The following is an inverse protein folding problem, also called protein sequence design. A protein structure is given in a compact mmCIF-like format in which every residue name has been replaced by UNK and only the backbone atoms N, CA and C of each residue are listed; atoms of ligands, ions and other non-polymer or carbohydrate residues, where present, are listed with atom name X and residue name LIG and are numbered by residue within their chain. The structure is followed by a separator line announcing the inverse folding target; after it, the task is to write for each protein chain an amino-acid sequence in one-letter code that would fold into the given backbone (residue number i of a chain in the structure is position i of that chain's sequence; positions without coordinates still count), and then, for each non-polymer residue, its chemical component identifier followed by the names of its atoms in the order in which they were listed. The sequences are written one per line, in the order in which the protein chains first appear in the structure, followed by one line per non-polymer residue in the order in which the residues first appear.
data_IF_465452024755
#
_entry.id   IF_465452024755
#
_cell.length_a   1.000
_cell.length_b   1.000
_cell.length_c   1.000
_cell.angle_alpha   90.00
_cell.angle_beta   90.00
_cell.angle_gamma   90.00
#
_symmetry.space_group_name_H-M   'P 1'
#
loop_
_entity.id
_entity.type
_entity.pdbx_description
1 polymer ?
#
# COMPACT_ATOMS: atom_id res chain seq x y z
N UNK A 1 -19.33 -16.37 54.86
CA UNK A 1 -17.93 -15.85 54.04
C UNK A 1 -18.39 -15.96 52.78
N UNK A 2 -17.71 -14.56 52.60
CA UNK A 2 -17.51 -13.80 51.29
C UNK A 2 -16.17 -14.68 50.58
N UNK A 3 -16.10 -15.30 49.39
CA UNK A 3 -15.15 -15.68 48.45
C UNK A 3 -14.77 -14.74 47.58
N UNK A 4 -13.73 -13.76 47.82
CA UNK A 4 -13.07 -13.29 47.18
C UNK A 4 -12.33 -13.65 45.92
N UNK A 5 -12.96 -14.00 44.30
CA UNK A 5 -12.24 -14.71 43.01
C UNK A 5 -11.01 -13.58 43.08
N UNK A 6 -9.80 -13.36 43.30
CA UNK A 6 -8.99 -13.02 42.59
C UNK A 6 -8.27 -13.47 41.21
N UNK A 7 -9.14 -12.76 40.11
CA UNK A 7 -8.74 -13.07 38.75
C UNK A 7 -7.44 -12.58 38.00
N UNK A 8 -6.61 -13.26 38.32
CA UNK A 8 -5.02 -13.09 38.03
C UNK A 8 -5.25 -12.58 35.85
N UNK A 9 -5.35 -11.18 35.92
CA UNK A 9 -5.49 -10.72 34.44
C UNK A 9 -3.68 -10.83 33.91
N UNK A 10 -3.48 -12.13 33.23
CA UNK A 10 -2.65 -12.22 32.70
C UNK A 10 -2.42 -11.39 31.73
N UNK A 11 -1.52 -9.70 31.65
CA UNK A 11 -1.45 -9.35 30.05
C UNK A 11 -0.07 -9.71 29.65
N UNK A 12 -0.47 -10.34 28.32
CA UNK A 12 -0.02 -10.76 27.81
C UNK A 12 0.82 -9.83 26.55
N UNK A 13 2.08 -8.78 26.65
CA UNK A 13 2.81 -8.65 25.88
C UNK A 13 3.08 -8.83 24.88
N UNK A 14 2.60 -8.06 23.78
CA UNK A 14 2.39 -8.75 22.52
C UNK A 14 4.23 -7.99 22.32
N UNK A 15 5.26 -8.76 22.02
CA UNK A 15 6.58 -8.13 21.40
C UNK A 15 6.05 -8.18 20.00
N UNK A 16 6.07 -6.84 18.88
CA UNK A 16 5.99 -6.90 17.58
C UNK A 16 6.83 -7.93 17.05
N UNK A 17 5.62 -8.68 15.89
CA UNK A 17 5.85 -9.83 16.10
C UNK A 17 6.80 -9.68 14.81
N UNK A 18 8.77 -10.40 14.10
CA UNK A 18 8.71 -10.22 12.96
C UNK A 18 7.95 -11.29 11.93
N UNK A 19 7.71 -10.57 10.79
CA UNK A 19 7.12 -11.47 9.85
C UNK A 19 7.60 -12.78 9.94
N UNK A 20 6.01 -13.68 9.63
CA UNK A 20 6.37 -15.06 9.82
C UNK A 20 5.95 -16.06 8.65
N UNK A 21 7.49 -16.23 8.32
CA UNK A 21 8.06 -17.19 7.36
C UNK A 21 6.43 -18.29 7.28
N UNK A 22 6.41 -18.22 6.06
CA UNK A 22 4.57 -19.31 5.72
C UNK A 22 5.05 -20.45 4.53
N UNK A 23 4.71 -21.39 4.87
CA UNK A 23 4.57 -22.58 4.04
C UNK A 23 3.36 -22.04 2.90
N UNK A 24 3.64 -22.34 1.79
CA UNK A 24 2.85 -22.61 0.83
C UNK A 24 2.90 -23.76 -0.05
N UNK A 25 1.94 -24.55 -0.54
CA UNK A 25 1.55 -25.57 -0.81
C UNK A 25 1.54 -25.56 -2.04
N UNK A 26 2.04 -26.78 -2.94
CA UNK A 26 1.80 -27.00 -4.42
C UNK A 26 0.38 -26.93 -4.60
N UNK A 27 0.43 -26.09 -5.98
CA UNK A 27 -1.10 -25.85 -6.67
C UNK A 27 -1.61 -23.96 -5.84
N UNK A 28 -0.82 -23.55 -5.32
CA UNK A 28 -0.65 -22.30 -5.17
C UNK A 28 -0.05 -21.27 -6.26
N UNK A 29 -1.03 -20.24 -6.22
CA UNK A 29 -1.32 -18.96 -7.67
C UNK A 29 0.13 -18.25 -7.39
N UNK A 30 1.42 -17.63 -8.32
CA UNK A 30 2.15 -17.05 -8.00
C UNK A 30 1.84 -15.96 -9.08
N UNK A 31 1.83 -14.58 -9.12
CA UNK A 31 1.50 -13.61 -9.98
C UNK A 31 3.02 -12.99 -9.63
N UNK A 32 4.01 -13.51 -10.68
CA UNK A 32 5.82 -12.63 -10.92
C UNK A 32 5.37 -11.17 -10.89
N UNK A 33 6.42 -10.56 -10.39
CA UNK A 33 6.73 -9.35 -10.33
C UNK A 33 8.37 -8.67 -10.64
N UNK A 34 9.02 -10.00 -11.07
CA UNK A 34 10.09 -10.14 -12.31
C UNK A 34 10.30 -9.44 -13.52
N UNK A 35 11.47 -8.89 -14.15
CA UNK A 35 11.35 -8.69 -15.71
C UNK A 35 11.50 -10.21 -16.11
N UNK A 36 11.48 -11.27 -15.82
CA UNK A 36 12.42 -12.67 -16.50
C UNK A 36 10.87 -13.03 -17.10
N UNK A 37 9.79 -12.87 -16.35
CA UNK A 37 8.13 -13.13 -16.36
C UNK A 37 7.19 -11.93 -16.88
N UNK A 38 7.74 -10.63 -15.84
CA UNK A 38 6.07 -9.80 -16.42
C UNK A 38 6.56 -8.29 -16.59
N UNK A 39 7.69 -8.56 -17.63
CA UNK A 39 8.06 -7.31 -18.74
C UNK A 39 7.30 -6.57 -18.67
N UNK A 40 6.47 -7.31 -19.54
CA UNK A 40 5.42 -6.44 -20.68
C UNK A 40 3.75 -6.74 -20.34
N UNK A 41 4.11 -7.32 -18.87
CA UNK A 41 2.79 -6.98 -18.46
C UNK A 41 2.57 -6.18 -16.77
N UNK A 42 3.69 -5.62 -16.50
CA UNK A 42 4.09 -5.56 -15.03
C UNK A 42 2.71 -4.81 -14.62
N UNK A 43 2.31 -3.37 -15.55
CA UNK A 43 0.87 -2.73 -14.83
C UNK A 43 -0.37 -3.09 -14.65
N UNK A 44 -0.41 -4.28 -15.78
CA UNK A 44 -1.27 -5.40 -15.53
C UNK A 44 -1.66 -6.23 -14.64
N UNK A 45 -0.60 -6.78 -14.52
CA UNK A 45 -0.41 -7.52 -12.64
C UNK A 45 -1.29 -6.81 -11.87
N UNK A 46 -0.17 -5.39 -11.71
CA UNK A 46 -1.26 -4.64 -10.68
C UNK A 46 -3.03 -4.51 -10.09
N UNK A 47 -3.14 -4.61 -11.90
CA UNK A 47 -4.72 -4.57 -12.28
C UNK A 47 -5.27 -6.22 -11.87
N UNK A 48 -4.47 -6.66 -12.17
CA UNK A 48 -4.84 -8.47 -11.81
C UNK A 48 -4.69 -8.76 -9.93
N UNK A 49 -4.04 -8.13 -9.49
CA UNK A 49 -4.22 -8.13 -7.92
C UNK A 49 -5.27 -7.04 -7.59
N UNK A 50 -5.59 -6.30 -7.73
CA UNK A 50 -6.92 -5.39 -7.53
C UNK A 50 -7.66 -6.02 -8.08
N UNK A 51 -7.88 -6.31 -8.94
CA UNK A 51 -9.42 -7.29 -9.81
C UNK A 51 -9.82 -8.32 -8.76
N UNK A 52 -8.63 -9.43 -8.07
CA UNK A 52 -8.83 -10.46 -7.32
C UNK A 52 -9.15 -9.82 -5.79
N UNK A 53 -8.71 -8.99 -5.20
CA UNK A 53 -9.20 -8.26 -4.30
C UNK A 53 -10.16 -7.62 -3.93
N UNK A 54 -11.06 -7.17 -5.19
CA UNK A 54 -12.14 -6.73 -4.70
C UNK A 54 -13.23 -7.90 -5.03
N UNK A 55 -13.04 -9.35 -5.42
CA UNK A 55 -13.69 -10.21 -5.08
C UNK A 55 -13.43 -11.11 -4.31
N UNK A 56 -13.10 -10.87 -2.99
CA UNK A 56 -12.52 -11.45 -1.85
C UNK A 56 -11.46 -12.14 -1.78
N UNK A 57 -10.83 -12.18 -3.05
CA UNK A 57 -9.24 -13.20 -2.83
C UNK A 57 -8.14 -12.71 -2.33
N UNK A 58 -8.10 -13.44 -0.59
CA UNK A 58 -6.75 -12.99 -0.02
C UNK A 58 -5.02 -13.01 -1.07
N UNK A 59 -4.61 -12.15 -0.84
CA UNK A 59 -3.23 -12.15 -1.56
C UNK A 59 -1.97 -11.94 -0.37
N UNK A 60 -1.18 -12.71 -0.53
CA UNK A 60 0.13 -12.52 0.24
C UNK A 60 1.17 -11.73 -0.38
N UNK A 61 1.83 -10.67 -0.25
CA UNK A 61 2.98 -10.19 -0.90
C UNK A 61 4.14 -10.85 0.10
N UNK A 62 4.50 -11.68 -1.13
CA UNK A 62 5.95 -12.61 -0.34
C UNK A 62 7.31 -11.43 -0.64
N UNK A 63 7.71 -10.96 0.34
CA UNK A 63 9.19 -10.69 0.57
C UNK A 63 10.24 -10.74 1.50
N UNK A 64 11.25 -11.05 0.75
CA UNK A 64 12.21 -12.08 1.67
C UNK A 64 12.43 -10.55 3.14
N UNK A 65 13.07 -11.01 4.12
CA UNK A 65 13.08 -10.11 4.73
C UNK A 65 14.70 -9.96 5.13
N UNK A 66 15.65 -8.71 4.80
CA UNK A 66 16.63 -8.50 4.88
C UNK A 66 17.40 -8.51 3.63
N UNK A 67 16.49 -8.91 2.63
CA UNK A 67 17.16 -9.56 1.33
C UNK A 67 18.18 -7.71 0.80
N UNK A 68 19.12 -8.08 0.31
CA UNK A 68 19.29 -6.66 -1.06
C UNK A 68 18.99 -6.55 -1.74
N UNK A 69 18.71 -5.52 -2.48
CA UNK A 69 18.06 -5.24 -3.82
C UNK A 69 18.47 -6.27 -5.09
N UNK A 70 17.60 -6.63 -6.09
CA UNK A 70 17.68 -7.75 -6.49
C UNK A 70 17.82 -9.26 -6.81
N UNK A 71 17.97 -9.49 -5.11
CA UNK A 71 17.93 -10.70 -4.27
C UNK A 71 16.44 -11.35 -4.90
N UNK A 72 16.33 -12.69 -5.11
CA UNK A 72 15.08 -13.38 -5.02
C UNK A 72 14.61 -13.16 -3.80
N UNK A 73 13.03 -13.44 -3.77
CA UNK A 73 12.31 -13.12 -2.29
C UNK A 73 11.83 -14.69 -2.34
N UNK A 74 11.66 -15.70 -2.82
CA UNK A 74 11.83 -16.99 -2.56
C UNK A 74 12.10 -17.67 -3.94
N UNK A 75 12.34 -19.26 -3.84
CA UNK A 75 12.67 -19.95 -5.11
C UNK A 75 11.34 -21.06 -5.43
N UNK A 76 10.87 -21.71 -6.31
CA UNK A 76 10.12 -22.37 -6.09
C UNK A 76 10.27 -23.27 -7.93
N UNK A 77 9.59 -24.73 -7.55
CA UNK A 77 9.50 -25.37 -8.83
C UNK A 77 7.57 -24.65 -9.64
N UNK A 78 7.37 -24.37 -10.52
CA UNK A 78 6.04 -24.01 -11.02
C UNK A 78 5.48 -24.40 -12.53
N UNK A 79 4.12 -24.17 -13.34
CA UNK A 79 4.07 -23.99 -14.38
C UNK A 79 3.04 -22.94 -14.63
N UNK A 80 3.24 -22.97 -15.86
CA UNK A 80 2.44 -21.28 -16.59
C UNK A 80 1.08 -21.72 -16.33
N UNK A 81 0.55 -20.98 -15.71
CA UNK A 81 -1.32 -20.68 -15.63
C UNK A 81 -2.14 -21.07 -16.53
N UNK A 82 -1.81 -20.32 -18.02
CA UNK A 82 -2.18 -20.62 -18.72
C UNK A 82 -2.33 -21.72 -19.74
N UNK A 83 -1.16 -22.35 -20.00
CA UNK A 83 -0.94 -23.49 -20.72
C UNK A 83 -0.58 -25.25 -19.81
N UNK A 84 -0.51 -24.61 -18.58
CA UNK A 84 -0.67 -25.82 -17.89
C UNK A 84 0.90 -26.87 -18.43
N UNK A 85 1.77 -26.29 -19.12
CA UNK A 85 3.08 -27.13 -19.53
C UNK A 85 4.32 -26.86 -20.17
N UNK A 86 4.42 -25.45 -19.87
CA UNK A 86 5.28 -24.47 -19.68
C UNK A 86 6.18 -24.62 -18.20
N UNK A 87 7.30 -25.64 -18.43
CA UNK A 87 7.56 -25.87 -16.54
C UNK A 87 8.50 -24.72 -16.27
N UNK A 88 8.57 -24.28 -15.10
CA UNK A 88 9.20 -23.37 -14.90
C UNK A 88 10.19 -24.11 -13.25
N UNK A 89 11.38 -24.48 -13.48
CA UNK A 89 12.19 -24.93 -12.61
C UNK A 89 13.28 -24.09 -11.93
N UNK A 90 13.34 -24.28 -10.37
CA UNK A 90 13.98 -23.59 -9.56
C UNK A 90 14.17 -22.24 -9.82
N UNK A 91 12.92 -21.30 -10.45
CA UNK A 91 12.81 -19.78 -10.58
C UNK A 91 13.05 -18.76 -8.82
N UNK A 92 14.21 -18.15 -9.11
CA UNK A 92 14.06 -17.39 -8.32
C UNK A 92 13.25 -16.15 -8.48
N UNK A 93 11.93 -16.02 -7.77
CA UNK A 93 11.29 -14.85 -7.69
C UNK A 93 11.81 -13.57 -7.33
N UNK A 94 11.59 -12.52 -7.86
CA UNK A 94 11.56 -11.12 -7.36
C UNK A 94 10.94 -9.99 -7.76
N UNK A 95 11.43 -8.75 -6.89
CA UNK A 95 10.24 -7.31 -6.97
C UNK A 95 9.02 -7.92 -6.64
N UNK A 96 9.05 -8.89 -5.16
CA UNK A 96 8.08 -9.07 -4.22
C UNK A 96 6.67 -9.54 -5.19
N UNK A 97 6.69 -10.66 -5.42
CA UNK A 97 5.58 -11.77 -5.83
C UNK A 97 4.36 -11.63 -5.39
N UNK A 98 3.86 -11.81 -5.60
CA UNK A 98 2.08 -11.70 -5.27
C UNK A 98 1.70 -13.54 -5.36
N UNK A 99 1.13 -14.22 -3.72
CA UNK A 99 1.10 -15.12 -4.05
C UNK A 99 -0.67 -15.36 -3.48
N UNK A 100 -1.40 -16.42 -3.96
CA UNK A 100 -3.08 -16.65 -3.51
C UNK A 100 -2.44 -18.50 -3.15
N UNK A 101 -2.56 -18.57 -1.61
CA UNK A 101 -2.50 -19.86 -1.18
C UNK A 101 -3.39 -20.81 -1.43
N UNK A 102 -2.56 -21.99 -1.72
CA UNK A 102 -3.58 -23.32 -2.94
C UNK A 102 -4.64 -23.45 -1.97
N UNK A 103 -4.99 -22.88 -0.73
CA UNK A 103 -6.71 -23.01 0.11
C UNK A 103 -6.92 -22.14 -0.41
N UNK A 104 -6.65 -21.09 -0.73
CA UNK A 104 -7.92 -20.47 -1.02
C UNK A 104 -8.43 -20.10 -2.72
N UNK A 105 -7.11 -20.98 -3.52
CA UNK A 105 -7.82 -21.27 -4.76
C UNK A 105 -9.01 -21.82 -5.32
N UNK A 106 -9.77 -21.40 -5.71
CA UNK A 106 -10.92 -22.27 -6.75
C UNK A 106 -11.38 -22.26 -7.40
N UNK A 107 -12.12 -22.30 -8.48
CA UNK A 107 -12.78 -22.11 -9.93
C UNK A 107 -12.86 -20.80 -10.16
N UNK A 108 -13.62 -19.74 -8.87
CA UNK A 108 -13.95 -18.08 -9.40
C UNK A 108 -12.83 -17.81 -9.33
N UNK A 109 -11.50 -17.65 -8.74
CA UNK A 109 -10.02 -17.09 -8.70
C UNK A 109 -9.87 -17.48 -10.13
N UNK A 110 -9.77 -18.56 -10.49
CA UNK A 110 -9.43 -19.12 -11.88
C UNK A 110 -10.06 -18.65 -13.01
N UNK A 111 -11.24 -18.52 -12.62
CA UNK A 111 -12.23 -17.47 -13.80
C UNK A 111 -11.62 -16.37 -14.16
N UNK A 112 -11.44 -15.43 -13.07
CA UNK A 112 -11.19 -14.45 -13.04
C UNK A 112 -9.39 -13.89 -13.65
N UNK A 113 -8.43 -15.07 -13.38
CA UNK A 113 -7.13 -14.90 -14.00
C UNK A 113 -7.65 -15.09 -15.43
N UNK A 114 -8.32 -15.76 -16.01
CA UNK A 114 -8.77 -16.45 -17.24
C UNK A 114 -9.01 -15.37 -18.24
N UNK A 115 -10.30 -14.61 -17.51
CA UNK A 115 -11.16 -13.62 -17.43
C UNK A 115 -10.02 -12.38 -18.36
N UNK A 116 -9.02 -12.04 -17.18
CA UNK A 116 -8.11 -10.70 -17.23
C UNK A 116 -7.12 -11.40 -18.43
N UNK A 117 -6.49 -12.58 -18.27
CA UNK A 117 -5.19 -12.87 -19.44
C UNK A 117 -6.05 -13.25 -20.79
N UNK A 118 -7.18 -13.25 -20.91
CA UNK A 118 -7.82 -12.72 -22.06
C UNK A 118 -7.71 -11.77 -23.07
N UNK A 119 -7.91 -10.35 -22.14
CA UNK A 119 -7.63 -9.21 -22.86
C UNK A 119 -6.25 -8.93 -22.76
N UNK A 120 -5.52 -8.87 -21.22
CA UNK A 120 -4.49 -8.70 -20.56
C UNK A 120 -3.17 -9.16 -21.13
N UNK A 121 -1.77 -8.65 -21.72
CA UNK A 121 -0.71 -9.23 -21.33
C UNK A 121 -0.46 -9.33 -19.35
N UNK A 122 -0.54 -10.73 -19.21
CA UNK A 122 0.03 -10.76 -18.14
C UNK A 122 0.37 -11.76 -17.65
N UNK A 123 1.13 -12.57 -16.98
CA UNK A 123 1.80 -13.75 -16.20
C UNK A 123 1.16 -14.12 -15.50
N UNK A 124 1.12 -15.89 -15.30
CA UNK A 124 0.71 -16.32 -13.74
C UNK A 124 1.05 -18.11 -13.98
N UNK A 125 1.80 -17.78 -12.44
CA UNK A 125 2.48 -19.48 -12.82
C UNK A 125 1.08 -20.40 -11.48
N UNK A 126 1.46 -21.48 -11.64
CA UNK A 126 1.02 -22.55 -10.61
C UNK A 126 1.91 -23.44 -10.00
N UNK A 127 2.08 -23.01 -8.67
CA UNK A 127 3.19 -23.66 -7.88
C UNK A 127 3.50 -25.92 -8.21
N UNK A 128 4.22 -26.35 -8.40
CA UNK A 128 4.22 -27.89 -8.82
C UNK A 128 5.07 -27.87 -7.40
N UNK A 129 5.90 -27.64 -6.77
CA UNK A 129 6.44 -27.53 -5.16
C UNK A 129 6.36 -26.77 -4.26
N UNK A 130 6.42 -26.98 -2.83
CA UNK A 130 5.95 -26.48 -1.77
C UNK A 130 7.38 -25.77 -1.59
N UNK A 131 7.00 -24.58 -0.76
CA UNK A 131 8.00 -23.39 -0.86
C UNK A 131 7.88 -22.78 0.79
N UNK A 132 8.76 -22.00 1.04
CA UNK A 132 8.40 -21.03 2.02
C UNK A 132 8.69 -19.69 1.82
N UNK A 133 8.18 -18.89 2.24
CA UNK A 133 8.20 -17.35 1.75
C UNK A 133 8.10 -16.26 3.00
N UNK A 134 8.70 -15.67 2.93
CA UNK A 134 8.59 -14.30 4.35
C UNK A 134 7.38 -13.36 3.92
N UNK A 135 6.16 -13.22 4.71
CA UNK A 135 5.11 -12.36 4.48
C UNK A 135 5.62 -11.20 4.86
N UNK A 136 5.40 -10.10 3.42
CA UNK A 136 5.73 -8.73 3.35
C UNK A 136 4.32 -8.28 4.13
N UNK A 137 3.42 -8.37 3.58
CA UNK A 137 2.35 -7.83 3.93
C UNK A 137 0.90 -9.31 3.57
N UNK A 138 -0.06 -9.43 4.36
CA UNK A 138 -1.48 -10.20 3.49
C UNK A 138 -2.61 -9.16 3.49
N UNK A 139 -2.87 -9.48 2.31
CA UNK A 139 -3.79 -8.06 1.28
C UNK A 139 -5.33 -8.75 1.51
N UNK A 140 -6.61 -8.08 2.07
CA UNK A 140 -7.52 -8.42 1.85
C UNK A 140 -8.52 -8.07 1.45
N UNK A 141 -8.49 -6.84 1.02
CA UNK A 141 -9.09 -6.20 0.90
C UNK A 141 -8.57 -4.74 -0.76
N UNK A 142 -9.16 -4.65 -1.74
CA UNK A 142 -9.43 -3.99 -2.43
C UNK A 142 -8.76 -2.35 -1.80
N UNK A 143 -7.92 -1.38 -1.70
CA UNK A 143 -8.02 -0.10 -1.52
C UNK A 143 -9.21 0.62 -2.22
N UNK A 144 -10.17 1.11 -1.40
CA UNK A 144 -10.96 2.46 -2.03
C UNK A 144 -10.26 3.85 -2.34
N UNK A 145 -9.88 4.40 -3.45
CA UNK A 145 -8.65 5.14 -3.95
C UNK A 145 -9.89 6.32 -4.20
N UNK A 146 -9.67 7.68 -3.62
CA UNK A 146 -9.50 8.89 -3.94
C UNK A 146 -8.29 9.55 -5.08
N UNK A 147 -8.62 10.31 -5.38
CA UNK A 147 -6.98 11.21 -6.32
C UNK A 147 -7.45 12.95 -6.14
N UNK A 148 -6.68 13.73 -5.43
CA UNK A 148 -7.12 15.21 -5.44
C UNK A 148 -6.84 15.81 -7.34
N UNK A 149 -8.26 16.48 -7.64
CA UNK A 149 -7.85 17.16 -8.42
C UNK A 149 -7.23 18.70 -8.59
N UNK A 150 -5.98 18.48 -8.60
CA UNK A 150 -4.90 19.28 -8.37
C UNK A 150 -4.42 20.08 -9.13
N UNK A 151 -5.11 19.94 -10.61
CA UNK A 151 -5.12 20.25 -11.86
C UNK A 151 -4.08 19.49 -12.54
N UNK A 152 -3.45 18.76 -11.75
CA UNK A 152 -2.25 17.51 -12.70
C UNK A 152 -2.77 16.25 -12.27
N UNK A 153 -3.62 15.95 -12.05
CA UNK A 153 -4.82 13.97 -11.50
C UNK A 153 -4.21 13.67 -13.01
N UNK A 154 -3.98 13.97 -13.70
CA UNK A 154 -3.48 13.33 -15.34
C UNK A 154 -2.60 12.04 -15.24
N UNK A 155 -1.80 12.97 -14.30
CA UNK A 155 -0.26 11.74 -14.33
C UNK A 155 -0.68 10.67 -13.74
N UNK A 156 -1.38 10.51 -12.29
CA UNK A 156 -1.91 9.38 -11.45
C UNK A 156 -2.57 8.75 -12.28
N UNK A 157 -3.59 9.59 -13.07
CA UNK A 157 -5.12 8.72 -13.94
C UNK A 157 -3.80 7.78 -14.96
N UNK A 158 -2.64 8.41 -15.60
CA UNK A 158 -2.08 7.10 -16.66
C UNK A 158 -1.44 6.34 -15.91
N UNK A 159 -1.09 6.42 -14.73
CA UNK A 159 -0.78 5.18 -13.75
C UNK A 159 -2.19 4.21 -13.61
N UNK A 160 -2.85 4.49 -12.99
CA UNK A 160 -3.93 3.91 -13.00
C UNK A 160 -4.75 3.35 -14.48
N UNK A 161 -5.00 3.92 -15.19
CA UNK A 161 -5.49 3.31 -16.60
C UNK A 161 -4.10 2.42 -16.96
N UNK A 162 -2.86 2.63 -17.13
CA UNK A 162 -2.08 1.44 -17.69
C UNK A 162 -2.07 0.62 -16.42
N UNK A 163 -2.26 0.15 -15.23
CA UNK A 163 -2.17 -0.80 -14.91
C UNK A 163 -3.63 -1.13 -14.48
N UNK A 164 -4.99 -0.64 -15.59
CA UNK A 164 -6.36 -1.08 -15.38
C UNK A 164 -7.05 -0.98 -14.14
N UNK A 165 -6.45 -0.04 -12.92
CA UNK A 165 -7.06 -0.24 -11.87
C UNK A 165 -8.33 1.11 -12.00
N UNK A 166 -9.83 0.59 -11.76
CA UNK A 166 -10.95 1.48 -12.16
C UNK A 166 -11.33 2.70 -10.90
N UNK A 167 -11.62 3.46 -11.10
CA UNK A 167 -12.52 4.09 -9.77
C UNK A 167 -13.64 3.39 -9.64
N UNK A 168 -14.53 4.17 -8.54
CA UNK A 168 -15.05 2.95 -7.19
C UNK A 168 -16.44 2.78 -8.79
N UNK A 169 -16.78 3.47 -9.89
CA UNK A 169 -18.06 3.01 -10.92
C UNK A 169 -17.17 2.34 -12.09
N UNK A 170 -15.96 1.73 -11.58
CA UNK A 170 -15.74 0.38 -12.57
C UNK A 170 -15.30 1.16 -13.84
N UNK A 171 -15.06 1.89 -13.46
CA UNK A 171 -14.52 2.99 -15.11
C UNK A 171 -12.97 3.04 -15.08
N UNK A 172 -12.33 2.06 -15.94
CA UNK A 172 -10.70 2.47 -15.83
C UNK A 172 -9.98 3.53 -16.40
N UNK A 173 -10.84 4.26 -16.66
CA UNK A 173 -10.39 5.58 -17.37
C UNK A 173 -9.75 6.99 -16.71
N UNK A 174 -10.71 6.57 -15.32
CA UNK A 174 -10.94 7.55 -14.47
C UNK A 174 -11.33 8.97 -14.99
N UNK A 175 -12.32 9.34 -15.39
CA UNK A 175 -12.96 10.48 -16.50
C UNK A 175 -12.96 11.51 -14.52
N UNK A 176 -12.76 13.38 -15.54
CA UNK A 176 -12.85 13.99 -14.52
C UNK A 176 -14.06 13.84 -13.50
N UNK A 177 -15.05 13.32 -14.11
CA UNK A 177 -16.52 13.13 -13.62
C UNK A 177 -16.63 11.88 -12.55
N UNK A 178 -15.56 11.31 -12.44
CA UNK A 178 -15.28 10.31 -11.65
C UNK A 178 -15.98 11.13 -10.03
N UNK A 179 -16.56 10.34 -9.17
CA UNK A 179 -16.97 10.85 -7.81
C UNK A 179 -15.74 10.33 -7.11
N UNK A 180 -14.68 10.13 -7.62
CA UNK A 180 -13.43 9.80 -7.08
C UNK A 180 -12.15 10.98 -6.65
N UNK A 181 -12.57 11.68 -8.17
CA UNK A 181 -11.67 12.93 -8.33
C UNK A 181 -11.99 13.71 -7.30
N UNK A 182 -11.54 14.14 -6.34
CA UNK A 182 -11.94 14.88 -5.30
C UNK A 182 -11.22 16.42 -5.49
N UNK A 183 -12.15 17.52 -5.74
CA UNK A 183 -11.44 19.12 -5.61
C UNK A 183 -10.47 19.69 -4.20
N UNK A 184 -9.84 20.34 -4.46
CA UNK A 184 -9.20 21.06 -2.98
C UNK A 184 -10.75 21.51 -1.81
N UNK A 185 -11.37 22.17 -2.81
CA UNK A 185 -12.76 22.56 -2.01
C UNK A 185 -13.41 21.23 -1.75
N UNK A 186 -13.28 20.12 -2.19
CA UNK A 186 -14.28 19.56 -1.28
C UNK A 186 -13.10 18.39 -0.62
N UNK A 187 -12.23 18.65 -0.45
CA UNK A 187 -11.40 17.88 0.54
C UNK A 187 -11.27 18.81 1.46
N UNK A 188 -11.35 20.39 1.80
CA UNK A 188 -11.11 21.25 2.59
C UNK A 188 -12.35 20.75 3.67
N UNK A 189 -13.85 20.98 2.81
CA UNK A 189 -15.13 21.03 3.56
C UNK A 189 -14.92 22.47 4.02
N UNK A 190 -15.31 22.34 5.20
CA UNK A 190 -15.89 23.55 6.07
C UNK A 190 -14.53 24.25 6.98
N UNK A 191 -13.75 25.84 6.47
CA UNK A 191 -12.79 25.91 7.16
C UNK A 191 -12.71 25.94 8.51
N UNK A 192 -11.77 25.06 9.57
CA UNK A 192 -11.85 25.22 10.81
C UNK A 192 -12.64 24.18 11.38
N UNK A 193 -13.42 23.12 10.30
CA UNK A 193 -13.90 21.98 11.15
C UNK A 193 -13.36 20.54 10.27
N UNK A 194 -13.11 20.23 11.66
CA UNK A 194 -12.34 18.83 11.64
C UNK A 194 -13.59 17.83 10.66
N UNK A 195 -13.01 16.90 9.20
CA UNK A 195 -13.61 15.87 9.04
C UNK A 195 -15.48 15.79 8.57
N UNK A 196 -15.11 17.12 7.59
CA UNK A 196 -16.66 17.50 6.84
C UNK A 196 -16.35 17.24 5.55
N UNK A 197 -15.02 17.52 5.15
CA UNK A 197 -14.59 17.48 3.47
C UNK A 197 -15.16 15.80 3.41
N UNK A 198 -15.00 15.52 1.66
CA UNK A 198 -15.21 14.26 0.86
C UNK A 198 -14.27 13.39 1.11
N UNK A 199 -13.37 13.60 2.17
CA UNK A 199 -12.16 12.15 2.49
C UNK A 199 -13.25 11.29 3.97
N UNK A 200 -14.45 12.10 3.91
CA UNK A 200 -14.96 11.52 5.12
C UNK A 200 -16.82 11.63 5.31
N UNK A 201 -17.02 10.33 5.61
CA UNK A 201 -18.31 10.44 5.73
C UNK A 201 -19.10 11.21 6.66
N UNK A 202 -20.43 11.38 6.51
CA UNK A 202 -21.19 12.04 7.84
C UNK A 202 -20.90 11.90 9.51
N UNK A 203 -20.06 10.88 9.53
CA UNK A 203 -19.75 10.63 10.90
C UNK A 203 -18.19 10.91 11.25
N UNK A 204 -17.63 11.27 10.68
CA UNK A 204 -16.44 11.57 10.55
C UNK A 204 -15.11 10.29 10.56
N UNK A 205 -16.13 9.25 9.90
CA UNK A 205 -15.23 8.32 9.22
C UNK A 205 -14.54 8.13 7.91
N UNK A 206 -12.97 7.80 7.64
CA UNK A 206 -12.75 8.09 5.76
C UNK A 206 -13.61 7.26 4.97
N UNK A 207 -14.14 7.61 4.23
CA UNK A 207 -14.63 7.02 2.71
C UNK A 207 -13.53 6.26 2.15
N UNK A 208 -12.47 6.74 1.82
CA UNK A 208 -11.22 6.24 0.89
C UNK A 208 -10.11 5.54 2.06
N UNK A 209 -9.79 4.41 1.32
CA UNK A 209 -8.09 3.69 1.68
C UNK A 209 -7.18 4.95 1.59
N UNK A 210 -7.05 5.18 0.50
CA UNK A 210 -6.16 5.77 -0.58
C UNK A 210 -6.26 7.27 -0.58
N UNK A 211 -5.76 8.54 -0.49
CA UNK A 211 -5.83 9.56 -1.40
C UNK A 211 -4.16 9.92 -1.79
N UNK A 212 -4.49 10.35 -3.18
CA UNK A 212 -3.11 10.71 -3.83
C UNK A 212 -3.04 12.15 -4.66
N UNK A 213 -1.98 12.91 -4.54
CA UNK A 213 -1.95 14.16 -4.95
C UNK A 213 -0.45 14.13 -5.99
N UNK A 214 -0.40 14.61 -6.78
CA UNK A 214 0.94 14.66 -8.16
C UNK A 214 1.88 15.99 -8.11
N UNK A 215 1.04 17.00 -7.77
CA UNK A 215 1.62 18.18 -8.04
C UNK A 215 1.06 19.85 -8.00
N UNK A 216 0.36 19.43 -6.44
CA UNK A 216 -0.77 20.71 -6.27
C UNK A 216 0.41 21.97 -5.14
N UNK A 217 0.96 22.70 -5.73
CA UNK A 217 1.70 23.82 -5.30
C UNK A 217 1.86 24.13 -3.61
N UNK A 218 2.92 24.71 -3.22
CA UNK A 218 2.65 25.22 -1.87
C UNK A 218 2.50 26.61 -1.80
N UNK A 219 2.69 27.46 -2.69
CA UNK A 219 1.45 28.49 -2.76
C UNK A 219 -0.40 27.80 -3.23
N UNK A 220 -0.41 26.83 -3.47
CA UNK A 220 -2.19 26.20 -3.53
C UNK A 220 -2.50 25.90 -2.20
N UNK A 221 -1.46 25.47 -1.44
CA UNK A 221 -1.62 24.76 0.15
C UNK A 221 -1.62 26.50 1.22
N UNK A 222 -0.95 27.28 0.76
CA UNK A 222 -0.69 28.23 1.66
C UNK A 222 -2.10 29.01 1.48
N UNK A 223 -3.27 29.00 0.59
CA UNK A 223 -4.13 29.47 -0.07
C UNK A 223 -5.07 29.20 0.58
N UNK A 224 -5.42 27.12 0.59
CA UNK A 224 -5.80 26.13 1.13
C UNK A 224 -5.41 25.46 2.29
N UNK A 225 -5.00 25.53 3.29
CA UNK A 225 -4.26 25.17 4.40
C UNK A 225 -5.52 24.10 4.86
N UNK A 226 -6.71 24.25 5.13
CA UNK A 226 -7.64 23.68 5.54
C UNK A 226 -7.60 22.31 4.37
N UNK A 227 -7.11 22.65 3.38
CA UNK A 227 -6.59 20.44 2.74
C UNK A 227 -5.12 19.91 2.95
N UNK A 228 -4.54 20.87 3.96
CA UNK A 228 -3.79 19.65 4.27
C UNK A 228 -4.08 19.43 5.80
N UNK A 229 -4.94 20.06 6.47
CA UNK A 229 -5.46 19.77 7.69
C UNK A 229 -6.34 18.58 7.82
N UNK A 230 -7.07 18.56 7.00
CA UNK A 230 -8.42 17.55 6.38
C UNK A 230 -7.54 16.32 6.15
N UNK A 231 -6.18 16.29 5.55
CA UNK A 231 -5.53 15.07 4.86
C UNK A 231 -4.82 15.09 5.92
N UNK A 232 -4.48 15.72 7.10
CA UNK A 232 -3.36 14.96 8.55
C UNK A 232 -4.74 14.38 9.62
N UNK A 233 -5.58 14.89 9.20
CA UNK A 233 -7.16 13.69 9.53
C UNK A 233 -6.92 13.12 9.12
N UNK A 234 -7.16 12.80 8.18
CA UNK A 234 -7.71 11.57 7.43
C UNK A 234 -6.53 9.86 7.57
N UNK A 235 -5.35 10.63 7.98
CA UNK A 235 -3.77 10.02 7.99
C UNK A 235 -4.24 9.96 9.91
N UNK A 236 -5.26 10.05 10.90
CA UNK A 236 -5.39 9.92 12.06
C UNK A 236 -6.31 8.28 11.71
N UNK A 237 -6.88 7.73 10.71
CA UNK A 237 -7.49 6.79 10.28
C UNK A 237 -6.33 5.42 9.87
N UNK A 238 -6.42 4.50 10.29
CA UNK A 238 -5.64 3.66 9.01
C UNK A 238 -5.77 3.46 7.55
N UNK A 239 -5.33 4.27 6.71
CA UNK A 239 -5.36 5.31 5.56
C UNK A 239 -4.02 5.49 5.09
N UNK A 240 -3.73 6.25 3.58
CA UNK A 240 -2.63 6.35 3.17
C UNK A 240 -2.76 7.50 2.24
N UNK A 241 -1.61 8.23 2.42
CA UNK A 241 -1.49 9.90 1.65
C UNK A 241 -0.17 9.51 0.70
N UNK A 242 -0.60 9.21 -0.49
CA UNK A 242 0.61 9.91 -1.32
C UNK A 242 0.69 10.99 -2.16
N UNK A 243 1.86 11.94 -2.32
CA UNK A 243 2.20 12.76 -2.76
C UNK A 243 3.76 12.54 -3.62
N UNK A 244 3.51 13.44 -4.87
CA UNK A 244 4.71 13.07 -5.39
C UNK A 244 5.06 14.83 -6.05
N UNK A 245 6.26 15.16 -6.77
CA UNK A 245 6.55 16.38 -6.59
C UNK A 245 6.29 17.57 -5.60
N UNK A 246 5.99 18.50 -6.39
CA UNK A 246 5.26 20.08 -5.79
C UNK A 246 4.17 19.57 -4.44
N UNK A 247 3.46 18.71 -4.51
CA UNK A 247 3.23 18.09 -3.51
C UNK A 247 3.47 17.60 -1.93
N UNK A 248 4.70 16.99 -2.40
CA UNK A 248 5.49 16.38 -1.00
C UNK A 248 5.77 17.76 -0.26
N UNK A 249 5.98 18.81 -1.09
CA UNK A 249 6.48 20.01 -0.46
C UNK A 249 5.59 20.83 0.45
N UNK A 250 4.22 20.98 -0.37
CA UNK A 250 3.10 21.23 -0.16
C UNK A 250 2.23 20.79 0.93
N UNK A 251 2.38 19.98 1.54
CA UNK A 251 1.53 18.89 2.39
C UNK A 251 3.06 18.94 3.93
N UNK A 252 3.86 19.12 3.07
CA UNK A 252 5.19 18.74 4.39
C UNK A 252 5.39 19.52 5.17
N UNK A 253 5.45 21.08 4.19
CA UNK A 253 5.94 22.23 4.97
C UNK A 253 4.71 23.00 5.58
N UNK A 254 3.66 22.51 5.37
CA UNK A 254 2.42 22.78 5.78
C UNK A 254 2.24 21.90 7.09
N UNK A 255 1.94 20.41 7.27
CA UNK A 255 1.51 20.08 7.89
C UNK A 255 2.31 19.11 9.28
N UNK A 256 3.89 18.90 8.79
CA UNK A 256 4.93 18.18 9.12
C UNK A 256 4.98 16.96 9.73
N UNK A 257 4.79 16.10 8.58
CA UNK A 257 3.95 14.79 8.46
C UNK A 257 4.95 13.58 9.04
N UNK A 258 6.40 14.06 8.32
CA UNK A 258 7.31 13.35 8.43
C UNK A 258 8.37 13.29 9.23
N UNK A 259 8.33 15.22 9.17
CA UNK A 259 9.93 15.79 9.22
C UNK A 259 9.15 16.70 10.64
N UNK A 260 10.37 17.50 11.02
CA UNK A 260 10.11 18.58 12.19
C UNK A 260 9.88 20.04 11.75
N UNK A 261 11.11 20.38 10.61
CA UNK A 261 10.80 21.88 9.81
C UNK A 261 10.75 21.26 8.31
N UNK A 262 10.28 20.47 8.17
CA UNK A 262 10.05 20.59 6.67
C UNK A 262 11.26 20.19 5.78
N UNK A 263 10.99 20.30 4.24
CA UNK A 263 12.06 19.93 3.55
C UNK A 263 12.51 21.46 3.08
N UNK A 264 14.06 20.70 2.62
CA UNK A 264 14.31 22.16 1.14
C UNK A 264 14.38 21.23 -0.05
N UNK A 265 14.16 21.67 -1.54
CA UNK A 265 14.20 21.64 -2.62
C UNK A 265 15.91 20.78 -3.00
N UNK A 266 15.95 19.40 -2.77
CA UNK A 266 17.14 18.79 -3.67
C UNK A 266 16.96 18.85 -4.97
N UNK A 267 17.70 18.64 -5.59
CA UNK A 267 18.62 19.10 -7.14
C UNK A 267 18.20 17.33 -7.69
N UNK A 268 18.27 17.24 -8.80
CA UNK A 268 18.53 16.04 -9.44
C UNK A 268 20.03 15.22 -9.25
N UNK A 269 19.81 13.80 -8.94
CA UNK A 269 20.42 13.14 -8.45
C UNK A 269 20.82 11.88 -9.78
N UNK A 270 22.54 12.44 -10.18
CA UNK A 270 22.78 11.39 -11.01
C UNK A 270 23.32 10.16 -10.53
N UNK A 271 23.53 9.99 -8.85
CA UNK A 271 23.11 8.29 -8.95
C UNK A 271 22.64 8.60 -7.66
N UNK A 272 21.76 6.97 -6.88
CA UNK A 272 21.05 7.16 -5.98
C UNK A 272 21.51 5.44 -5.19
N UNK A 273 20.93 5.45 -3.90
CA UNK A 273 20.99 4.22 -3.43
C UNK A 273 19.34 3.50 -3.08
N UNK A 274 19.80 2.27 -3.22
CA UNK A 274 18.63 1.65 -2.94
C UNK A 274 18.47 1.31 -1.51
N UNK A 275 17.42 1.55 -0.41
CA UNK A 275 17.66 1.32 0.52
C UNK A 275 16.85 0.48 1.02
N UNK A 276 16.44 -0.53 2.51
CA UNK A 276 15.25 -1.11 2.72
C UNK A 276 14.70 -1.51 1.69
N UNK A 277 15.50 -3.03 0.71
CA UNK A 277 14.53 -3.79 0.16
C UNK A 277 14.25 -4.51 -0.14
N UNK A 278 13.78 -4.80 1.38
CA UNK A 278 12.50 -5.73 1.53
C UNK A 278 11.67 -5.10 1.72
N UNK A 279 11.33 -3.94 2.10
CA UNK A 279 10.11 -2.96 2.13
C UNK A 279 8.75 -3.31 0.68
N UNK A 280 8.05 -3.42 1.45
CA UNK A 280 6.66 -3.34 -0.03
C UNK A 280 6.68 -2.17 -0.95
N UNK A 281 7.30 -0.92 0.00
CA UNK A 281 6.98 0.33 -0.96
C UNK A 281 8.58 0.10 -2.19
N UNK A 282 9.87 -0.56 -1.68
CA UNK A 282 10.59 -0.92 -2.46
C UNK A 282 10.81 -1.73 -3.61
N UNK A 283 9.56 -2.60 -4.05
CA UNK A 283 9.40 -3.87 -4.92
C UNK A 283 9.71 -3.42 -6.52
N UNK A 284 10.95 -3.40 -6.83
CA UNK A 284 11.06 -3.27 -8.44
C UNK A 284 12.41 -4.31 -9.03
N UNK A 285 12.08 -4.58 -9.92
CA UNK A 285 13.36 -5.53 -10.37
C UNK A 285 13.25 -4.99 -11.66
N UNK A 286 14.54 -5.71 -12.64
CA UNK A 286 15.48 -5.40 -13.60
C UNK A 286 16.11 -4.41 -14.29
N UNK A 287 16.30 -3.82 -12.86
CA UNK A 287 17.59 -2.08 -12.62
C UNK A 287 18.68 -2.86 -12.72
N UNK A 288 19.99 -2.41 -13.59
CA UNK A 288 20.99 -2.91 -13.37
C UNK A 288 21.81 -2.10 -12.45
N UNK A 289 22.13 -2.81 -11.44
CA UNK A 289 23.30 -2.15 -10.48
C UNK A 289 24.95 -2.55 -10.84
N UNK A 290 25.37 -1.49 -10.74
CA UNK A 290 26.53 -1.52 -10.73
C UNK A 290 27.49 -1.40 -9.45
N UNK A 291 28.73 -2.09 -8.80
CA UNK A 291 29.68 -2.44 -7.92
C UNK A 291 29.79 -0.60 -7.04
N UNK A 292 29.61 0.37 -7.59
CA UNK A 292 29.98 1.79 -7.00
C UNK A 292 28.93 2.53 -6.78
N UNK A 293 27.65 2.20 -7.17
CA UNK A 293 26.49 2.88 -6.85
C UNK A 293 26.18 3.14 -8.38
N UNK A 294 24.19 3.88 -8.27
CA UNK A 294 23.79 3.15 -9.82
C UNK A 294 24.00 4.49 -10.80
N UNK A 295 23.79 4.09 -11.51
CA UNK A 295 23.22 5.36 -13.14
C UNK A 295 22.23 5.45 -12.74
N UNK A 296 21.46 5.38 -12.06
CA UNK A 296 20.35 5.42 -11.65
C UNK A 296 18.83 6.42 -11.98
N UNK A 297 19.71 7.78 -12.48
CA UNK A 297 18.90 8.94 -13.10
C UNK A 297 17.59 8.38 -14.37
N UNK A 298 18.03 7.79 -14.97
CA UNK A 298 17.62 7.64 -16.36
C UNK A 298 16.37 6.69 -15.44
N UNK A 299 16.31 6.37 -14.43
CA UNK A 299 14.81 5.11 -13.67
C UNK A 299 13.41 6.33 -13.21
N UNK A 300 14.26 7.21 -12.38
CA UNK A 300 13.53 8.27 -11.66
C UNK A 300 13.39 9.22 -12.26
N UNK A 301 13.40 10.11 -13.59
CA UNK A 301 13.39 10.87 -14.03
C UNK A 301 11.88 11.49 -13.94
N UNK A 302 11.37 12.88 -13.49
CA UNK A 302 10.37 13.08 -14.04
C UNK A 302 9.85 14.44 -12.78
N UNK A 303 9.75 15.32 -13.02
CA UNK A 303 8.96 16.37 -12.52
C UNK A 303 10.03 17.73 -12.51
N UNK A 304 9.36 18.83 -11.30
CA UNK A 304 10.28 19.87 -10.96
C UNK A 304 11.04 20.02 -9.85
N UNK A 305 10.48 19.05 -8.74
CA UNK A 305 10.79 18.32 -7.53
C UNK A 305 11.28 17.14 -7.12
N UNK A 306 12.47 16.56 -8.07
CA UNK A 306 13.21 15.29 -8.05
C UNK A 306 13.85 14.66 -7.09
N UNK A 307 14.28 15.18 -5.44
CA UNK A 307 14.73 14.90 -4.51
C UNK A 307 14.34 15.92 -3.09
N UNK A 308 14.72 15.77 -2.44
CA UNK A 308 14.38 16.47 -0.75
C UNK A 308 15.30 16.58 0.27
N UNK A 309 15.83 17.63 0.37
CA UNK A 309 17.06 17.34 1.61
C UNK A 309 16.27 18.18 2.77
N UNK A 310 16.40 17.74 3.88
CA UNK A 310 16.18 18.41 5.42
C UNK A 310 17.37 19.49 5.57
N UNK A 311 16.67 20.42 6.48
CA UNK A 311 17.52 21.63 7.13
C UNK A 311 18.32 21.09 8.00
N UNK A 312 19.39 22.11 7.38
CA UNK A 312 20.63 21.63 7.96
C UNK A 312 20.96 21.35 9.96
N UNK A 313 20.79 20.15 10.07
CA UNK A 313 21.25 19.41 11.19
C UNK A 313 19.90 19.44 11.77
N UNK A 314 18.97 19.23 10.83
CA UNK A 314 17.65 18.21 10.94
C UNK A 314 17.67 17.04 11.16
N UNK A 315 16.55 16.43 11.42
CA UNK A 315 16.08 14.70 11.30
C UNK A 315 14.42 14.72 11.28
N UNK A 316 14.45 13.43 10.35
CA UNK A 316 12.74 12.55 10.60
C UNK A 316 12.57 12.55 11.76
N UNK A 317 11.38 12.89 11.72
CA UNK A 317 11.36 12.62 13.32
C UNK A 317 10.90 11.32 14.07
N UNK A 318 11.27 9.95 12.88
CA UNK A 318 11.66 8.65 12.89
C UNK A 318 12.80 8.14 11.50
N UNK A 319 13.98 7.91 11.73
CA UNK A 319 14.77 7.02 10.60
C UNK A 319 14.20 6.02 10.21
N UNK A 320 14.62 5.60 8.96
CA UNK A 320 14.86 4.49 8.24
C UNK A 320 13.61 4.28 7.29
N UNK A 321 12.72 5.74 7.24
CA UNK A 321 11.87 5.83 6.19
C UNK A 321 12.06 6.20 5.10
N UNK A 322 13.63 5.97 4.18
CA UNK A 322 14.05 6.34 3.22
C UNK A 322 13.90 4.70 2.16
N UNK A 323 14.26 4.92 1.09
CA UNK A 323 13.63 3.70 -0.21
C UNK A 323 14.66 3.80 -1.06
N UNK A 324 14.74 5.09 -1.09
CA UNK A 324 15.78 5.78 -2.57
C UNK A 324 15.99 7.09 -2.14
N UNK A 325 17.59 7.31 -1.98
CA UNK A 325 18.34 8.60 -1.42
C UNK A 325 19.51 8.88 -2.57
N UNK A 326 20.13 9.94 -2.49
CA UNK A 326 20.96 9.82 -3.10
C UNK A 326 22.10 9.22 -2.81
N UNK A 327 23.01 8.64 -3.77
CA UNK A 327 23.99 7.73 -3.59
C UNK A 327 25.40 8.67 -2.49
N UNK A 328 25.82 8.05 -1.75
CA UNK A 328 27.04 8.46 -1.34
C UNK A 328 26.84 9.37 -0.18
N UNK A 329 25.49 9.67 0.51
CA UNK A 329 24.72 10.58 1.29
C UNK A 329 23.99 9.79 2.64
N UNK A 330 23.93 10.15 3.26
CA UNK A 330 22.78 9.78 4.13
C UNK A 330 21.53 10.27 4.43
N UNK A 331 20.64 9.15 5.08
CA UNK A 331 18.78 9.54 5.05
C UNK A 331 18.67 11.50 5.09
N UNK A 332 17.95 11.94 4.48
CA UNK A 332 17.50 13.35 4.89
C UNK A 332 18.41 14.04 4.04
N UNK A 333 19.38 13.55 2.69
CA UNK A 333 19.98 14.43 2.20
C UNK A 333 20.44 13.57 0.43
N UNK A 334 19.29 14.19 -0.36
CA UNK A 334 18.66 13.91 -1.63
C UNK A 334 17.97 12.63 -1.72
N UNK A 335 16.64 12.63 -0.68
CA UNK A 335 16.01 11.55 -0.23
C UNK A 335 14.81 11.69 -1.79
N UNK A 336 14.42 10.57 -2.30
CA UNK A 336 14.17 10.05 -3.24
C UNK A 336 12.50 9.95 -3.07
N UNK A 337 12.42 8.93 -2.32
CA UNK A 337 11.39 8.06 -2.07
C UNK A 337 11.56 7.91 -0.58
N UNK A 338 10.75 8.05 0.00
CA UNK A 338 10.47 8.14 1.07
C UNK A 338 8.98 7.73 2.01
N UNK A 339 8.85 6.46 3.28
CA UNK A 339 7.47 6.14 3.89
C UNK A 339 7.39 6.50 5.07
N UNK A 340 6.91 6.57 5.60
CA UNK A 340 6.54 6.45 7.57
C UNK A 340 5.07 6.94 7.91
N UNK A 341 4.80 6.43 9.11
CA UNK A 341 3.76 6.81 9.92
C UNK A 341 3.27 8.48 10.48
N UNK A 342 2.13 9.06 10.43
CA UNK A 342 2.00 10.21 10.94
C UNK A 342 2.68 10.42 11.87
N UNK A 343 3.48 11.72 12.01
CA UNK A 343 4.34 12.37 12.71
C UNK A 343 5.41 11.24 13.67
N UNK A 344 5.54 10.73 12.53
CA UNK A 344 7.11 9.48 12.92
C UNK A 344 6.60 8.51 14.28
N UNK A 345 4.94 8.11 14.43
CA UNK A 345 4.97 7.54 15.39
C UNK A 345 5.19 5.93 15.89
N UNK A 346 5.45 5.74 14.50
CA UNK A 346 6.03 3.83 14.91
C UNK A 346 6.97 3.88 13.59
N UNK A 347 7.75 3.04 13.52
CA UNK A 347 8.84 2.36 12.99
C UNK A 347 8.09 2.31 11.36
N UNK A 348 8.57 3.14 10.52
CA UNK A 348 8.14 2.42 8.83
C UNK A 348 8.07 1.01 8.42
N UNK A 349 8.91 0.17 8.86
CA UNK A 349 9.06 -1.20 8.98
C UNK A 349 7.59 -2.04 9.73
N UNK A 350 6.92 -1.06 10.50
CA UNK A 350 5.51 -1.87 11.29
C UNK A 350 4.72 -2.03 10.17
N UNK A 351 3.67 -2.95 10.62
CA UNK A 351 2.74 -3.19 9.24
C UNK A 351 1.30 -2.45 9.56
N UNK A 352 1.59 -2.16 11.12
CA UNK A 352 0.31 -0.85 11.57
C UNK A 352 1.02 -0.29 12.12
N UNK A 353 0.25 0.76 12.64
CA UNK A 353 0.47 2.07 13.77
C UNK A 353 -0.84 2.22 14.38
N UNK A 354 -1.45 1.43 14.95
CA UNK A 354 -2.98 1.56 15.21
C UNK A 354 -3.87 2.05 14.94
N UNK A 355 -4.56 3.23 15.19
CA UNK A 355 -5.20 4.08 14.00
C UNK A 355 -4.48 4.80 13.40
N UNK A 356 -3.16 5.00 13.44
CA UNK A 356 -2.74 6.08 12.32
C UNK A 356 -2.01 5.21 10.83
N UNK A 357 -2.25 6.54 9.85
CA UNK A 357 -2.15 6.36 8.56
C UNK A 357 -0.89 6.18 8.07
N UNK A 358 -0.42 5.99 7.13
CA UNK A 358 1.21 5.81 6.40
C UNK A 358 1.03 7.35 5.49
N UNK A 359 2.35 8.05 5.12
CA UNK A 359 2.42 8.59 4.20
C UNK A 359 3.56 8.52 3.53
N UNK A 360 3.85 8.53 2.17
CA UNK A 360 5.08 8.31 1.39
C UNK A 360 4.87 9.77 0.36
N UNK A 361 5.85 9.87 0.12
CA UNK A 361 6.75 11.20 -0.96
C UNK A 361 7.33 10.45 -2.14
N UNK A 362 7.23 10.68 -3.29
CA UNK A 362 7.97 10.42 -4.27
C UNK A 362 8.35 11.61 -4.98
N UNK A 363 9.74 11.77 -5.72
CA UNK A 363 10.24 12.94 -5.45
C UNK A 363 10.25 12.51 -7.56
N UNK A 364 10.10 13.62 -7.94
CA UNK A 364 9.44 14.15 -9.26
C UNK A 364 8.05 13.47 -9.76
N UNK A 365 6.90 13.62 -10.68
CA UNK A 365 6.23 12.73 -11.14
C UNK A 365 6.35 12.63 -12.71
N UNK A 366 5.73 11.96 -13.02
CA UNK A 366 5.45 11.84 -14.75
C UNK A 366 6.15 11.02 -15.28
N UNK A 367 6.59 10.02 -14.38
CA UNK A 367 6.86 8.63 -14.87
C UNK A 367 6.04 7.61 -16.18
N UNK A 368 7.36 7.29 -17.25
CA UNK A 368 6.84 6.79 -18.04
C UNK A 368 5.76 5.42 -17.48
N UNK A 369 4.62 5.06 -18.82
CA UNK A 369 4.19 3.73 -18.80
C UNK A 369 4.24 2.96 -19.49
N UNK A 370 5.69 2.60 -19.91
CA UNK A 370 6.00 2.43 -21.36
C UNK A 370 6.33 0.97 -20.72
N UNK A 371 6.36 0.13 -21.82
CA UNK A 371 6.31 -1.95 -21.74
C UNK A 371 7.69 -2.20 -22.80
N UNK A 372 8.24 -3.16 -22.95
CA UNK A 372 8.32 -3.94 -21.86
C UNK A 372 9.28 -2.78 -20.78
N UNK A 373 9.27 -3.50 -19.30
CA UNK A 373 9.83 -2.47 -17.98
C UNK A 373 11.82 -2.52 -18.29
N UNK A 374 12.14 -3.12 -18.73
CA UNK A 374 13.81 -3.82 -18.90
C UNK A 374 14.09 -3.04 -20.01
N UNK A 375 13.80 -2.66 -20.87
CA UNK A 375 13.55 -1.58 -22.15
C UNK A 375 13.23 -0.20 -21.90
N UNK A 376 12.43 0.69 -20.74
CA UNK A 376 11.51 1.68 -20.69
C UNK A 376 12.00 1.70 -18.67
N UNK A 377 13.27 1.89 -18.38
CA UNK A 377 13.93 1.93 -17.14
C UNK A 377 13.07 3.04 -15.99
N UNK A 378 12.57 4.37 -16.94
CA UNK A 378 11.65 5.28 -16.28
C UNK A 378 9.94 4.82 -16.04
N UNK A 379 9.96 3.80 -16.68
CA UNK A 379 8.74 2.96 -15.69
C UNK A 379 8.74 2.03 -14.38
N UNK A 380 9.60 2.15 -13.89
CA UNK A 380 9.89 1.76 -12.75
C UNK A 380 9.10 2.99 -11.79
N UNK A 381 9.82 4.20 -11.63
CA UNK A 381 8.35 4.97 -11.02
C UNK A 381 6.95 4.74 -10.46
N UNK A 382 6.75 4.33 -12.03
CA UNK A 382 5.30 4.21 -12.05
C UNK A 382 5.32 2.86 -11.46
N UNK A 383 5.99 1.84 -11.06
CA UNK A 383 5.68 0.89 -9.91
C UNK A 383 5.65 1.11 -8.49
N UNK A 384 6.85 2.07 -8.27
CA UNK A 384 6.83 2.61 -6.60
C UNK A 384 5.56 2.88 -6.60
N UNK A 385 5.28 4.05 -6.84
CA UNK A 385 3.13 4.67 -7.09
C UNK A 385 2.38 3.42 -7.16
N UNK A 386 2.76 2.38 -7.63
CA UNK A 386 1.88 1.61 -7.78
C UNK A 386 1.89 0.19 -6.27
N UNK A 387 2.79 0.36 -6.00
CA UNK A 387 3.43 -0.48 -5.22
C UNK A 387 2.52 0.00 -3.64
N UNK A 388 2.88 1.50 -3.93
CA UNK A 388 2.02 2.99 -2.74
C UNK A 388 0.98 2.24 -2.32
N UNK A 389 0.06 2.06 -3.57
CA UNK A 389 -1.30 1.72 -3.24
C UNK A 389 -1.62 0.49 -2.56
N UNK A 390 -0.81 -0.07 -2.92
CA UNK A 390 -1.39 -1.80 -1.81
C UNK A 390 -0.60 -1.75 -0.20
N UNK A 391 0.26 -0.99 0.08
CA UNK A 391 0.42 -0.57 1.41
C UNK A 391 -0.27 0.23 2.22
N UNK A 392 -1.44 0.14 1.64
CA UNK A 392 -2.34 1.25 2.41
C UNK A 392 -2.86 0.38 3.32
N UNK A 393 -2.70 0.93 4.83
CA UNK A 393 -2.77 -0.06 5.73
C UNK A 393 -4.29 -0.48 5.90
N UNK A 394 -5.67 -0.10 5.47
CA UNK A 394 -6.87 -0.05 5.21
C UNK A 394 -6.99 -1.59 3.94
N UNK A 395 -6.17 -2.13 3.25
CA UNK A 395 -5.85 -2.61 2.56
C UNK A 395 -5.63 -4.51 3.05
N UNK A 396 -4.73 -4.37 4.35
CA UNK A 396 -4.49 -5.30 4.72
C UNK A 396 -4.86 -6.06 5.81
N UNK A 397 -4.90 -6.92 6.34
CA UNK A 397 -5.77 -8.15 7.29
C UNK A 397 -5.67 -7.65 8.76
N UNK A 398 -4.24 -6.89 8.88
CA UNK A 398 -4.17 -5.88 10.69
C UNK A 398 -4.94 -4.52 10.19
N UNK A 399 -5.04 -4.34 9.16
CA UNK A 399 -5.73 -2.80 9.09
C UNK A 399 -7.82 -2.90 8.80
N UNK A 400 -7.65 -4.15 8.83
CA UNK A 400 -9.64 -4.75 9.18
C UNK A 400 -10.04 -4.81 10.19
N UNK A 401 -11.57 -4.47 10.08
CA UNK A 401 -12.25 -4.52 11.12
C UNK A 401 -12.01 -6.17 11.59
N UNK A 402 -12.28 -6.30 13.10
CA UNK A 402 -12.27 -7.48 13.49
C UNK A 402 -13.12 -7.64 14.88
N UNK A 403 -13.83 -9.09 14.56
CA UNK A 403 -14.70 -8.84 15.51
C UNK A 403 -15.04 -10.08 16.58
N UNK A 404 -15.15 -9.51 17.67
CA UNK A 404 -15.33 -10.25 18.91
C UNK A 404 -17.08 -10.84 19.37
N UNK A 405 -17.55 -12.14 19.12
CA UNK A 405 -18.99 -12.06 19.48
C UNK A 405 -19.12 -12.76 20.28
N UNK A 406 -20.07 -12.19 21.22
CA UNK A 406 -20.53 -12.94 22.44
C UNK A 406 -21.75 -13.10 22.86
N UNK A 407 -22.69 -14.83 22.91
CA UNK A 407 -23.47 -14.54 23.56
C UNK A 407 -23.95 -14.86 24.50
N UNK A 408 -24.28 -14.62 25.85
CA UNK A 408 -24.72 -15.31 26.99
C UNK A 408 -26.15 -15.10 27.16
N UNK A 409 -26.74 -15.24 27.94
CA UNK A 409 -28.17 -16.15 28.57
C UNK A 409 -28.57 -15.66 29.75
N UNK A 410 -29.52 -14.62 30.26
CA UNK A 410 -29.59 -14.72 31.61
C UNK A 410 -30.00 -15.61 31.99
N UNK A 411 -30.18 -15.60 33.73
CA UNK A 411 -30.54 -16.96 34.09
C UNK A 411 -31.85 -17.66 34.25
N UNK A 412 -32.11 -18.86 34.01
CA UNK A 412 -33.50 -19.20 33.65
C UNK A 412 -34.62 -18.74 34.83
N UNK A 413 -35.33 -18.14 34.37
CA UNK A 413 -36.78 -17.97 35.18
C UNK A 413 -38.03 -19.04 35.10
N UNK A 414 -38.82 -18.77 36.23
CA UNK A 414 -39.34 -20.03 36.50
C UNK A 414 -40.80 -19.84 35.41
N UNK A 415 -40.43 -18.52 34.37
CA UNK A 415 -41.77 -18.23 33.61
C UNK A 415 -41.54 -18.55 31.92
N UNK A 416 -40.45 -19.45 31.74
CA UNK A 416 -40.12 -20.12 30.76
C UNK A 416 -39.78 -19.83 29.54
N UNK A 417 -39.60 -18.00 29.86
CA UNK A 417 -38.60 -17.24 28.73
C UNK A 417 -37.34 -17.27 29.01
N UNK A 418 -36.02 -17.18 27.87
CA UNK A 418 -34.46 -16.78 27.85
C UNK A 418 -34.59 -15.65 26.89
N UNK A 419 -33.78 -14.79 27.73
CA UNK A 419 -33.46 -13.31 27.01
C UNK A 419 -31.83 -14.24 26.91
N UNK A 420 -31.34 -14.04 25.71
CA UNK A 420 -29.84 -13.74 25.17
C UNK A 420 -29.30 -12.53 24.78
N UNK A 421 -28.55 -12.26 25.66
CA UNK A 421 -27.51 -10.82 25.05
C UNK A 421 -26.32 -11.34 23.89
N UNK A 422 -26.66 -10.43 23.28
CA UNK A 422 -25.56 -10.74 21.92
C UNK A 422 -24.77 -9.49 21.99
N UNK A 423 -23.62 -9.53 22.34
CA UNK A 423 -22.71 -8.42 22.20
C UNK A 423 -21.52 -8.32 21.37
N UNK A 424 -21.99 -7.42 20.36
CA UNK A 424 -20.78 -7.47 19.36
C UNK A 424 -19.57 -6.19 19.39
N UNK A 425 -18.21 -6.96 19.58
CA UNK A 425 -17.10 -5.78 19.57
C UNK A 425 -16.33 -5.98 18.17
N UNK A 426 -16.33 -4.48 17.81
CA UNK A 426 -15.12 -4.46 16.87
C UNK A 426 -13.75 -4.03 17.74
N UNK A 427 -12.65 -5.32 17.61
CA UNK A 427 -11.57 -4.99 17.98
C UNK A 427 -10.10 -4.41 17.29
N UNK A 428 -10.53 -4.35 15.57
CA UNK A 428 -9.74 -4.64 14.55
C UNK A 428 -9.83 -2.77 14.67
N UNK A 429 -9.07 -2.51 13.51
CA UNK A 429 -8.25 -0.81 13.29
C UNK A 429 -9.04 -0.23 12.68
N UNK A 430 -9.75 -0.66 11.74
CA UNK A 430 -10.34 0.17 10.83
C UNK A 430 -12.39 -0.20 11.56
N UNK A 431 -12.93 0.96 10.50
CA UNK A 431 -14.48 0.73 10.95
C UNK A 431 -14.86 -0.38 10.06
N UNK A 432 -15.61 -1.15 10.63
CA UNK A 432 -16.59 -2.32 9.76
C UNK A 432 -18.24 -0.78 9.13
N UNK A 433 -18.27 -0.76 7.89
CA UNK A 433 -19.48 -0.75 7.63
C UNK A 433 -20.50 -1.97 7.42
N UNK A 434 -21.54 -1.51 7.28
CA UNK A 434 -22.86 -2.95 6.73
C UNK A 434 -22.54 -4.46 7.96
N UNK A 435 -22.49 -4.12 9.13
CA UNK A 435 -22.34 -5.55 10.00
C UNK A 435 -23.76 -5.90 10.00
N UNK A 436 -23.89 -7.17 9.46
CA UNK A 436 -25.01 -8.08 10.09
C UNK A 436 -24.92 -8.92 10.99
N UNK A 437 -25.48 -9.34 11.90
CA UNK A 437 -25.80 -10.36 12.53
C UNK A 437 -26.65 -11.17 12.78
N UNK A 438 -26.35 -12.24 12.18
CA UNK A 438 -27.39 -13.56 12.20
C UNK A 438 -27.24 -14.32 12.73
N UNK A 439 -27.82 -14.57 14.02
CA UNK A 439 -28.25 -15.81 14.84
C UNK A 439 -29.20 -17.00 13.81
N UNK A 440 -28.87 -17.99 13.42
CA UNK A 440 -29.07 -18.96 13.07
C UNK A 440 -30.17 -20.69 13.32
#
# INVERSE_FOLDING_TARGET
MKRTVVTLLVMAFALSGTARAKSFGTGSIIIPMDVDYQDSGMFKAYGLVYELLRNDVPIYWVIKQGKTFGSADFTTDAVDFKDSQTVITDHGYRGGPWVIDSADVNDTVKAIIVAWQAVHVTTVHVTTKDFEGDIGRKLVAAPTIAMHADGNQAIARSYMVAAHIPDSTLDPTWPDSSPDMLTPAEIAGTVGVERDGALFSSNGRPRYCQLMTMHWGVGDAEKNPEVVAEVKEFLGFPTHFFAECQAVNAFENIGFFLTFNGFEIGKEQNKVKFVNADSPFAQIDGIVIDVDGIGAWDYLKGGSEPSYDLPNGDSYRIGGITMITKFDTSEGNGDVWMTGYLNGTCAPTEEDCGSLGKVSYLGGHQYDVKLPISDNPKSQGTRLFLNSLFEAPCATDKGQPFFAFTKSADPPTAEGNVTYHILVQNNGLSTATDVEVRDP
#
